data_IF_866860425075
#
_entry.id   IF_866860425075
#
_cell.length_a   1.000
_cell.length_b   1.000
_cell.length_c   1.000
_cell.angle_alpha   90.00
_cell.angle_beta   90.00
_cell.angle_gamma   90.00
#
_symmetry.space_group_name_H-M   'P 1'
#
loop_
_entity.id
_entity.type
_entity.pdbx_description
1 polymer ?
#
# COMPACT_ATOMS: atom_id res chain seq x y z
N UNK A 1 2.19 5.19 -0.50
CA UNK A 1 1.94 4.19 -1.56
C UNK A 1 1.81 2.93 -0.90
N UNK A 2 1.01 1.84 -0.69
CA UNK A 2 0.89 0.68 0.41
C UNK A 2 2.33 0.19 -0.56
N UNK A 3 3.10 -0.09 0.33
CA UNK A 3 4.06 -1.29 -0.33
C UNK A 3 4.16 -2.66 -0.06
N UNK A 4 2.87 -3.18 0.23
CA UNK A 4 2.48 -4.49 0.31
C UNK A 4 1.74 -4.57 -1.11
N UNK A 5 2.43 -5.96 -1.41
CA UNK A 5 1.81 -6.89 -2.25
C UNK A 5 0.63 -7.63 -1.56
N UNK A 6 -0.47 -7.29 -2.36
CA UNK A 6 -1.38 -8.27 -1.98
C UNK A 6 -1.73 -9.46 -2.83
N UNK A 7 -1.17 -10.64 -1.82
CA UNK A 7 -1.23 -12.09 -2.01
C UNK A 7 -3.17 -12.40 -2.25
N UNK A 8 -3.98 -13.11 -3.07
CA UNK A 8 -4.95 -13.25 -2.99
C UNK A 8 -4.77 -15.02 -3.35
N UNK A 9 -5.38 -16.00 -2.35
CA UNK A 9 -5.13 -17.01 -2.38
C UNK A 9 -6.62 -17.82 -2.97
N UNK A 10 -7.20 -18.13 -4.35
CA UNK A 10 -8.67 -18.36 -5.06
C UNK A 10 -8.84 -20.15 -4.65
N UNK A 11 -7.60 -20.62 -3.80
CA UNK A 11 -7.46 -22.11 -3.73
C UNK A 11 -8.44 -22.25 -2.47
N UNK A 12 -9.20 -23.12 -2.40
CA UNK A 12 -9.72 -24.33 -1.77
C UNK A 12 -9.30 -25.19 -0.77
N UNK A 13 -8.08 -25.61 -1.18
CA UNK A 13 -6.84 -26.45 -0.67
C UNK A 13 -6.91 -26.54 0.80
N UNK A 14 -7.54 -27.60 1.54
CA UNK A 14 -6.93 -27.73 2.77
C UNK A 14 -6.08 -27.38 3.19
N UNK A 15 -4.31 -27.75 2.19
CA UNK A 15 -2.66 -27.65 2.78
C UNK A 15 -2.57 -26.11 3.04
N UNK A 16 -3.23 -25.20 1.80
CA UNK A 16 -3.22 -23.84 2.23
C UNK A 16 -4.03 -23.59 3.31
N UNK A 17 -4.71 -23.72 3.78
CA UNK A 17 -5.91 -23.00 3.98
C UNK A 17 -4.98 -23.51 6.11
N UNK A 18 -4.66 -25.30 6.38
CA UNK A 18 -4.18 -25.44 7.18
C UNK A 18 -2.38 -24.89 7.39
N UNK A 19 -1.72 -23.72 6.45
CA UNK A 19 -0.62 -23.29 6.09
C UNK A 19 -0.62 -22.14 7.11
N UNK A 20 -2.34 -21.39 6.71
CA UNK A 20 -2.45 -19.93 6.86
C UNK A 20 -3.22 -19.59 8.21
N UNK A 21 -3.23 -20.96 9.10
CA UNK A 21 -3.62 -20.40 10.93
C UNK A 21 -2.68 -21.19 10.89
N UNK A 22 -1.51 -22.23 10.87
CA UNK A 22 -0.37 -22.02 11.41
C UNK A 22 0.65 -20.53 11.50
N UNK A 23 0.78 -19.94 9.92
CA UNK A 23 1.43 -18.70 9.71
C UNK A 23 0.61 -17.81 10.83
N UNK A 24 -0.72 -17.95 11.09
CA UNK A 24 -1.08 -16.99 11.66
C UNK A 24 -1.12 -16.53 13.16
N UNK A 25 -0.81 -18.60 13.94
CA UNK A 25 -0.53 -18.61 15.48
C UNK A 25 0.93 -18.22 15.48
N UNK A 26 1.89 -19.02 14.43
CA UNK A 26 3.15 -19.01 15.23
C UNK A 26 3.46 -17.14 14.92
N UNK A 27 3.28 -16.00 13.90
CA UNK A 27 3.30 -14.42 14.23
C UNK A 27 2.31 -13.95 15.04
N UNK A 28 1.30 -14.76 15.75
CA UNK A 28 0.83 -14.14 17.20
C UNK A 28 -0.10 -13.18 16.32
N UNK A 29 -0.83 -13.22 15.74
CA UNK A 29 -1.63 -11.90 14.30
C UNK A 29 -2.95 -12.08 15.74
N UNK A 30 -3.39 -10.75 15.56
CA UNK A 30 -4.75 -10.39 16.48
C UNK A 30 -5.93 -11.23 15.91
N UNK A 31 -6.41 -11.92 16.92
CA UNK A 31 -7.84 -12.75 16.39
C UNK A 31 -8.85 -11.71 16.19
N UNK A 32 -10.52 -12.24 16.57
CA UNK A 32 -11.30 -11.88 16.78
C UNK A 32 -11.02 -10.56 17.52
N UNK A 33 -12.57 -9.11 17.44
CA UNK A 33 -12.29 -8.53 18.47
C UNK A 33 -12.80 -8.70 20.34
N UNK A 34 -12.33 -8.44 21.22
CA UNK A 34 -12.58 -8.55 22.47
C UNK A 34 -14.18 -7.80 22.38
N UNK A 35 -14.94 -9.24 23.58
CA UNK A 35 -16.69 -8.39 23.04
C UNK A 35 -16.74 -7.04 23.42
N UNK A 36 -15.65 -6.29 24.34
CA UNK A 36 -15.79 -5.08 24.89
C UNK A 36 -15.66 -4.14 23.89
N UNK A 37 -14.63 -4.11 23.09
CA UNK A 37 -14.55 -3.56 21.91
C UNK A 37 -15.71 -3.43 20.48
N UNK A 38 -16.33 -4.51 20.47
CA UNK A 38 -17.16 -5.02 19.60
C UNK A 38 -18.09 -4.26 20.60
N UNK A 39 -18.69 -4.43 21.44
CA UNK A 39 -19.62 -3.23 21.88
C UNK A 39 -19.63 -1.85 21.77
N UNK A 40 -18.19 -1.50 21.93
CA UNK A 40 -17.49 0.07 22.21
C UNK A 40 -17.95 0.37 20.54
N UNK A 41 -17.86 -0.13 19.81
CA UNK A 41 -17.90 -0.08 18.24
C UNK A 41 -19.60 0.16 17.95
N UNK A 42 -20.02 -0.88 18.27
CA UNK A 42 -21.37 -0.80 17.90
C UNK A 42 -22.06 0.83 18.82
N UNK A 43 -21.54 0.84 20.01
CA UNK A 43 -22.17 1.91 20.53
C UNK A 43 -21.79 3.67 19.79
N UNK A 44 -20.55 3.48 19.35
CA UNK A 44 -19.94 4.69 18.56
C UNK A 44 -20.58 4.95 17.01
N UNK A 45 -21.25 3.47 16.54
CA UNK A 45 -21.98 3.88 15.34
C UNK A 45 -23.13 4.15 15.72
N UNK A 46 -23.90 4.22 16.29
CA UNK A 46 -25.29 4.54 16.78
C UNK A 46 -25.55 5.85 17.60
N UNK A 47 -24.35 6.21 18.43
CA UNK A 47 -24.33 7.60 18.87
C UNK A 47 -23.56 8.49 18.10
N UNK A 48 -23.26 8.39 16.75
CA UNK A 48 -22.38 9.59 16.24
C UNK A 48 -22.96 11.12 16.08
N UNK A 49 -21.33 11.79 15.99
CA UNK A 49 -22.61 13.58 15.70
C UNK A 49 -21.55 13.59 14.67
N UNK A 50 -23.05 13.83 13.45
CA UNK A 50 -22.15 14.99 12.30
C UNK A 50 -21.76 16.23 12.87
N UNK A 51 -20.91 16.54 11.88
CA UNK A 51 -19.92 18.06 11.68
C UNK A 51 -21.44 18.70 11.30
N UNK A 52 -21.00 20.01 11.52
CA UNK A 52 -22.01 20.96 11.34
C UNK A 52 -22.27 21.48 10.03
N UNK A 53 -21.13 21.54 8.97
CA UNK A 53 -20.45 21.81 7.93
C UNK A 53 -21.42 20.99 7.04
N UNK A 54 -22.21 20.88 6.03
CA UNK A 54 -23.13 20.11 5.38
C UNK A 54 -22.45 20.36 3.84
N UNK A 55 -21.69 19.27 3.50
CA UNK A 55 -21.25 19.20 2.01
C UNK A 55 -21.99 18.01 1.31
N UNK A 56 -23.03 17.70 1.93
CA UNK A 56 -23.89 16.44 1.02
C UNK A 56 -24.64 17.18 -0.72
N UNK A 57 -24.28 18.25 -1.17
CA UNK A 57 -24.61 19.05 -2.07
C UNK A 57 -23.11 18.13 -3.84
N UNK A 58 -22.15 18.13 -2.66
CA UNK A 58 -21.06 17.43 -3.11
C UNK A 58 -22.11 16.57 -3.91
N UNK A 59 -21.91 15.57 -4.80
CA UNK A 59 -21.81 14.09 -5.54
C UNK A 59 -20.57 13.63 -5.72
N UNK A 60 -20.47 13.04 -4.36
CA UNK A 60 -18.87 12.52 -4.03
C UNK A 60 -18.98 10.69 -4.73
N UNK A 61 -18.02 10.57 -4.88
CA UNK A 61 -17.76 8.80 -5.79
C UNK A 61 -17.32 8.09 -4.98
N UNK A 62 -16.87 7.03 -4.65
CA UNK A 62 -15.92 6.12 -4.32
C UNK A 62 -15.91 4.96 -5.78
N UNK A 63 -14.58 4.34 -4.97
CA UNK A 63 -13.46 3.86 -6.44
C UNK A 63 -12.95 3.08 -5.78
N UNK A 64 -13.10 1.63 -5.57
CA UNK A 64 -12.14 0.14 -5.11
C UNK A 64 -12.19 -0.72 -5.69
N UNK A 65 -11.60 -1.63 -4.99
CA UNK A 65 -11.78 -3.29 -5.90
C UNK A 65 -13.39 -3.33 -5.39
N UNK A 66 -13.25 -4.53 -6.58
CA UNK A 66 -14.80 -5.00 -6.22
C UNK A 66 -15.07 -5.47 -5.04
N UNK A 67 -16.30 -5.40 -4.32
CA UNK A 67 -16.57 -6.10 -3.10
C UNK A 67 -16.35 -5.22 -2.22
N UNK A 68 -15.29 -4.48 -1.67
CA UNK A 68 -14.53 -3.57 -0.97
C UNK A 68 -15.74 -3.06 -0.14
N UNK A 69 -15.99 -3.17 1.41
CA UNK A 69 -16.85 -2.01 2.08
C UNK A 69 -16.05 -1.52 2.94
N UNK A 70 -15.02 -1.56 3.07
CA UNK A 70 -13.92 -0.36 3.75
C UNK A 70 -13.87 0.82 3.00
N UNK A 71 -14.48 1.62 3.17
CA UNK A 71 -14.15 2.71 1.77
C UNK A 71 -13.86 4.06 2.59
N UNK A 72 -12.50 4.07 2.61
CA UNK A 72 -11.77 5.60 3.17
C UNK A 72 -11.89 6.42 2.44
N UNK A 73 -12.39 6.74 1.77
CA UNK A 73 -11.89 7.65 0.14
C UNK A 73 -12.95 7.86 -0.62
N UNK A 74 -13.84 9.24 -0.48
CA UNK A 74 -14.89 9.56 -1.55
C UNK A 74 -14.17 10.98 -2.32
N UNK A 75 -14.32 10.88 -4.05
CA UNK A 75 -13.39 11.58 -4.71
C UNK A 75 -14.78 12.29 -5.51
N UNK A 76 -14.64 13.81 -5.70
CA UNK A 76 -15.48 14.76 -6.39
C UNK A 76 -14.52 15.93 -7.01
N UNK A 77 -14.85 16.15 -8.10
CA UNK A 77 -13.59 17.10 -9.09
C UNK A 77 -14.51 18.02 -9.99
N UNK A 78 -14.04 19.16 -9.90
CA UNK A 78 -14.73 20.22 -10.88
C UNK A 78 -13.28 20.75 -11.04
N UNK A 79 -13.62 21.71 -12.59
CA UNK A 79 -12.89 22.62 -13.09
C UNK A 79 -12.89 23.88 -12.16
N UNK A 80 -12.27 24.80 -12.20
CA UNK A 80 -12.00 25.95 -11.54
C UNK A 80 -11.01 27.06 -12.48
N UNK A 81 -11.73 27.66 -13.41
CA UNK A 81 -10.98 28.26 -14.36
C UNK A 81 -10.23 27.35 -15.55
N UNK A 82 -8.76 27.60 -15.26
CA UNK A 82 -7.77 26.71 -16.38
C UNK A 82 -7.90 25.53 -15.52
N UNK A 83 -7.79 25.83 -14.58
CA UNK A 83 -7.33 24.49 -13.28
C UNK A 83 -8.34 23.19 -12.45
N UNK A 84 -7.95 23.31 -11.42
CA UNK A 84 -9.21 22.44 -10.96
C UNK A 84 -9.49 22.60 -9.72
N UNK A 85 -10.22 22.05 -9.00
CA UNK A 85 -10.78 21.61 -7.35
C UNK A 85 -10.94 20.20 -7.19
N UNK A 86 -10.16 19.93 -6.38
CA UNK A 86 -10.11 18.49 -6.09
C UNK A 86 -11.14 18.06 -4.50
N UNK A 87 -12.10 17.71 -4.44
CA UNK A 87 -12.76 17.20 -3.31
C UNK A 87 -12.54 16.18 -2.64
N UNK A 88 -11.75 15.57 -1.88
CA UNK A 88 -11.36 14.19 -1.59
C UNK A 88 -12.04 14.46 0.28
N UNK A 89 -13.18 13.62 0.40
CA UNK A 89 -13.85 12.81 1.35
C UNK A 89 -12.86 12.07 2.05
N UNK A 90 -12.27 11.86 3.13
CA UNK A 90 -12.24 10.94 4.04
C UNK A 90 -12.83 10.59 5.30
N UNK A 91 -12.58 9.29 5.78
CA UNK A 91 -13.82 8.86 7.14
C UNK A 91 -13.12 9.77 8.09
N UNK A 92 -13.92 10.11 8.83
CA UNK A 92 -13.26 10.49 10.10
C UNK A 92 -13.37 9.95 11.07
N UNK A 93 -12.43 8.81 11.49
CA UNK A 93 -12.36 7.52 12.51
C UNK A 93 -12.78 8.95 13.44
N UNK A 94 -11.99 9.82 14.00
CA UNK A 94 -12.19 10.50 15.11
C UNK A 94 -13.80 10.98 15.63
N UNK A 95 -14.24 10.76 15.15
CA UNK A 95 -15.86 11.05 15.37
C UNK A 95 -16.52 9.46 15.84
N UNK A 96 -15.75 8.44 15.60
CA UNK A 96 -16.14 7.41 16.28
C UNK A 96 -14.89 6.78 16.68
N UNK A 97 -14.23 6.99 17.56
CA UNK A 97 -12.80 7.05 18.55
C UNK A 97 -12.47 7.97 19.25
N UNK A 98 -13.24 7.86 20.32
CA UNK A 98 -12.43 8.31 21.73
C UNK A 98 -11.00 8.17 22.64
N UNK A 99 -10.19 9.23 22.28
CA UNK A 99 -9.23 8.43 23.12
C UNK A 99 -9.04 7.99 24.24
N UNK A 100 -8.66 6.59 24.61
CA UNK A 100 -8.37 5.56 25.82
C UNK A 100 -9.65 4.86 25.82
N UNK A 101 -10.57 4.44 24.83
CA UNK A 101 -11.75 3.96 24.67
C UNK A 101 -11.65 2.44 23.95
N UNK A 102 -11.84 1.81 24.56
CA UNK A 102 -11.70 0.02 24.30
C UNK A 102 -11.34 -0.17 22.35
N UNK A 103 -11.93 0.82 21.77
CA UNK A 103 -11.59 0.89 20.02
C UNK A 103 -10.01 1.45 19.89
N UNK A 104 -10.01 2.60 20.73
CA UNK A 104 -8.62 3.03 20.62
C UNK A 104 -7.24 2.08 20.98
N UNK A 105 -7.58 1.87 22.24
CA UNK A 105 -6.79 1.01 22.61
C UNK A 105 -6.13 -0.57 22.02
N UNK A 106 -7.44 -1.05 21.27
CA UNK A 106 -7.34 -1.88 20.33
C UNK A 106 -6.49 -2.32 19.07
N UNK A 107 -6.88 -0.44 18.63
CA UNK A 107 -6.60 0.00 17.38
C UNK A 107 -5.07 0.30 17.40
N UNK A 108 -4.21 0.92 18.49
CA UNK A 108 -2.95 1.09 18.73
C UNK A 108 -2.79 -0.07 19.03
N UNK A 109 -2.52 -1.14 19.99
CA UNK A 109 -2.31 -2.64 20.10
C UNK A 109 -2.11 -3.35 18.46
N UNK A 110 -3.02 -3.27 17.02
CA UNK A 110 -3.35 -3.72 15.20
C UNK A 110 -1.77 -2.73 14.91
N UNK A 111 -2.05 -1.56 15.13
CA UNK A 111 -1.85 -0.64 14.22
C UNK A 111 -2.09 0.13 12.32
N UNK A 112 -2.39 -1.52 12.05
CA UNK A 112 -2.66 -1.45 10.66
C UNK A 112 -3.45 -2.84 10.79
N UNK A 113 -4.69 -2.53 9.22
CA UNK A 113 -4.91 -3.75 9.10
C UNK A 113 -4.26 -4.88 8.21
N UNK A 114 -3.96 -6.07 8.86
CA UNK A 114 -3.04 -6.63 7.92
C UNK A 114 -4.34 -7.69 6.61
N UNK A 115 -3.40 -7.46 5.34
CA UNK A 115 -3.99 -8.27 4.49
C UNK A 115 -3.14 -9.59 4.27
N UNK A 116 -3.58 -11.10 4.44
CA UNK A 116 -2.93 -11.88 3.57
C UNK A 116 -4.02 -12.68 2.59
N UNK A 117 -3.62 -13.96 2.41
CA UNK A 117 -3.86 -14.80 0.80
C UNK A 117 -5.82 -15.17 1.84
N UNK A 118 -6.51 -14.03 1.27
CA UNK A 118 -7.72 -14.44 1.48
C UNK A 118 -8.44 -14.35 2.69
N UNK A 119 -7.74 -13.45 3.56
CA UNK A 119 -7.74 -13.13 4.88
C UNK A 119 -7.15 -11.91 5.53
N UNK A 120 -8.72 -11.36 6.05
CA UNK A 120 -8.26 -9.63 6.36
C UNK A 120 -8.76 -9.49 8.05
N UNK A 121 -7.22 -9.25 8.71
CA UNK A 121 -7.17 -8.65 10.05
C UNK A 121 -7.70 -7.33 10.40
N UNK A 122 -9.10 -6.27 10.24
CA UNK A 122 -9.25 -5.58 10.20
C UNK A 122 -8.20 -4.20 11.35
N UNK A 123 -7.93 -3.25 11.04
CA UNK A 123 -7.42 -2.30 12.32
C UNK A 123 -8.80 -2.14 13.22
N UNK A 124 -10.40 -1.75 12.32
CA UNK A 124 -11.36 -1.49 13.38
C UNK A 124 -12.70 -2.29 13.28
N UNK A 125 -13.45 -2.95 14.28
CA UNK A 125 -14.46 -3.32 14.25
C UNK A 125 -15.21 -2.79 12.97
N UNK A 126 -16.09 -4.55 12.40
CA UNK A 126 -16.53 -4.13 10.73
C UNK A 126 -18.00 -2.83 11.15
N UNK A 127 -18.54 -3.30 12.15
CA UNK A 127 -19.62 -1.94 12.98
C UNK A 127 -19.09 -0.26 12.16
N UNK A 128 -17.48 0.05 12.25
CA UNK A 128 -17.21 0.98 12.12
C UNK A 128 -17.01 0.85 10.44
N UNK A 129 -15.81 0.05 10.46
CA UNK A 129 -14.66 -0.47 9.11
C UNK A 129 -15.60 -0.15 8.07
N UNK A 130 -16.38 -1.26 8.03
CA UNK A 130 -17.48 -1.40 7.00
C UNK A 130 -18.38 -0.86 6.88
N UNK A 131 -18.84 -0.33 7.54
CA UNK A 131 -20.41 0.19 8.76
C UNK A 131 -20.50 1.84 8.62
N UNK A 132 -20.30 2.48 9.82
CA UNK A 132 -20.97 3.92 10.09
C UNK A 132 -19.58 4.70 9.93
N UNK A 133 -18.38 4.42 9.60
CA UNK A 133 -17.59 4.51 8.70
C UNK A 133 -17.05 5.45 7.96
N UNK A 134 -17.33 4.08 6.83
CA UNK A 134 -17.33 4.04 5.67
C UNK A 134 -17.90 4.80 5.03
N UNK A 135 -17.43 5.37 3.66
CA UNK A 135 -18.33 5.89 2.54
C UNK A 135 -19.21 5.47 1.76
N UNK A 136 -19.63 4.52 2.11
CA UNK A 136 -21.28 3.54 1.23
C UNK A 136 -21.74 4.71 0.69
N UNK A 137 -22.30 4.38 -0.46
CA UNK A 137 -23.57 4.88 -1.22
C UNK A 137 -24.66 5.71 -0.16
N UNK A 138 -25.29 6.72 -0.78
CA UNK A 138 -26.43 7.29 -0.22
C UNK A 138 -26.86 7.70 1.16
N UNK A 139 -25.48 7.37 1.89
CA UNK A 139 -25.10 7.63 3.40
C UNK A 139 -24.55 8.91 3.74
N UNK A 140 -25.32 9.53 4.77
CA UNK A 140 -25.09 10.67 5.43
C UNK A 140 -23.52 10.25 6.41
N UNK A 141 -22.13 10.62 6.16
CA UNK A 141 -21.09 10.33 7.15
C UNK A 141 -20.22 11.71 7.27
N UNK A 142 -19.68 11.44 8.91
CA UNK A 142 -18.44 12.68 8.54
C UNK A 142 -17.33 11.79 8.02
N UNK A 143 -16.66 13.16 7.35
CA UNK A 143 -15.15 12.98 6.59
C UNK A 143 -14.81 14.30 7.11
N UNK A 144 -13.14 14.13 6.99
CA UNK A 144 -12.30 14.93 6.68
C UNK A 144 -12.03 14.95 5.16
N UNK A 145 -12.83 16.25 4.80
CA UNK A 145 -12.95 16.95 3.26
C UNK A 145 -11.58 17.12 3.17
N UNK A 146 -10.94 17.37 2.36
CA UNK A 146 -9.63 17.79 1.73
C UNK A 146 -10.14 18.55 0.49
N UNK A 147 -10.11 19.95 0.48
CA UNK A 147 -10.36 20.70 -1.02
C UNK A 147 -8.37 21.16 -1.48
N UNK A 148 -8.23 20.52 -2.19
CA UNK A 148 -7.05 20.87 -3.35
C UNK A 148 -7.65 21.62 -4.38
N UNK A 149 -6.41 22.86 -4.73
CA UNK A 149 -6.83 23.44 -5.87
C UNK A 149 -5.56 23.29 -6.84
N UNK A 150 -5.75 23.14 -7.81
CA UNK A 150 -4.70 23.02 -9.05
C UNK A 150 -4.67 23.88 -9.93
N UNK A 151 -3.26 24.01 -10.53
CA UNK A 151 -3.44 24.87 -11.85
C UNK A 151 -3.88 23.72 -13.19
N UNK A 152 -3.60 24.27 -14.31
CA UNK A 152 -4.16 24.28 -15.41
C UNK A 152 -3.08 22.68 -15.67
N UNK A 153 -1.89 22.73 -15.11
CA UNK A 153 -0.63 21.83 -15.48
C UNK A 153 -0.87 20.72 -14.58
N UNK A 154 -2.08 20.69 -13.66
CA UNK A 154 -2.10 19.61 -12.32
C UNK A 154 -1.53 20.05 -11.28
N UNK A 155 -0.61 21.10 -11.20
CA UNK A 155 0.03 21.20 -9.74
C UNK A 155 -0.42 21.96 -8.79
N UNK A 156 -0.40 21.60 -7.35
CA UNK A 156 -0.75 22.04 -6.24
C UNK A 156 -0.81 23.39 -5.46
N UNK A 157 -1.67 23.98 -5.84
CA UNK A 157 -2.10 25.52 -5.35
C UNK A 157 -1.96 26.22 -4.12
N UNK A 158 -3.09 25.58 -3.92
CA UNK A 158 -3.83 25.27 -2.05
C UNK A 158 -4.12 24.21 -1.36
N UNK A 159 -3.74 24.17 -0.38
CA UNK A 159 -4.84 22.53 0.70
C UNK A 159 -5.16 23.03 1.62
N UNK A 160 -6.66 22.53 1.71
CA UNK A 160 -7.26 22.82 3.23
C UNK A 160 -7.80 21.59 3.43
N UNK A 161 -7.76 21.04 5.39
CA UNK A 161 -9.29 20.05 5.56
C UNK A 161 -9.73 20.56 6.69
N UNK A 162 -11.29 20.36 6.49
CA UNK A 162 -12.51 20.98 7.36
C UNK A 162 -13.13 19.78 7.58
N UNK A 163 -13.52 19.36 8.48
CA UNK A 163 -14.69 18.51 9.09
C UNK A 163 -16.07 18.83 8.35
N UNK A 164 -16.58 17.83 7.63
CA UNK A 164 -17.83 17.70 6.99
C UNK A 164 -18.63 16.62 7.25
N UNK A 165 -20.32 16.60 7.11
CA UNK A 165 -21.02 15.54 7.03
C UNK A 165 -21.01 15.72 5.11
N UNK A 166 -20.42 14.34 4.23
CA UNK A 166 -20.74 14.45 3.64
C UNK A 166 -21.47 12.87 2.59
N UNK A 167 -21.84 12.94 1.50
CA UNK A 167 -22.86 11.61 1.08
C UNK A 167 -22.33 11.45 -0.11
N UNK A 168 -21.79 10.12 -0.15
CA UNK A 168 -21.18 9.21 -1.47
C UNK A 168 -22.42 9.06 -2.51
N UNK A 169 -22.46 9.05 -3.87
CA UNK A 169 -23.62 9.14 -4.32
C UNK A 169 -23.39 7.72 -5.54
N UNK A 170 -22.20 7.16 -5.14
CA UNK A 170 -22.22 5.78 -5.99
C UNK A 170 -20.98 5.25 -5.95
N UNK A 171 -21.25 3.60 -5.53
CA UNK A 171 -20.01 2.76 -5.65
C UNK A 171 -19.56 2.49 -7.03
N UNK A 172 -18.02 2.78 -7.21
CA UNK A 172 -17.26 2.10 -8.53
C UNK A 172 -16.40 0.94 -7.88
N UNK A 173 -16.66 -0.14 -8.87
CA UNK A 173 -15.35 -0.65 -8.47
C UNK A 173 -14.49 -0.48 -9.75
N UNK A 174 -12.96 -0.76 -9.78
CA UNK A 174 -12.32 0.06 -10.73
C UNK A 174 -12.46 -0.57 -12.22
N UNK A 175 -13.02 -2.16 -12.03
CA UNK A 175 -13.27 -2.31 -13.70
C UNK A 175 -14.23 -1.43 -14.28
N UNK A 176 -15.38 -1.55 -13.49
CA UNK A 176 -16.83 -0.40 -14.15
C UNK A 176 -16.09 0.57 -14.13
N UNK A 177 -15.83 1.26 -13.68
CA UNK A 177 -14.92 2.93 -13.07
C UNK A 177 -14.50 2.92 -15.07
N UNK A 178 -13.52 2.05 -15.43
CA UNK A 178 -12.53 1.75 -16.67
C UNK A 178 -13.33 1.20 -17.80
N UNK A 179 -14.24 0.65 -17.49
CA UNK A 179 -15.30 0.14 -18.49
C UNK A 179 -15.91 1.10 -19.01
N UNK A 180 -16.40 2.02 -18.40
CA UNK A 180 -17.44 3.22 -18.56
C UNK A 180 -16.81 4.35 -18.75
N UNK A 181 -15.34 4.94 -18.57
CA UNK A 181 -13.86 5.55 -19.39
C UNK A 181 -13.91 4.92 -20.41
N UNK A 182 -13.67 3.60 -21.31
CA UNK A 182 -13.36 3.66 -22.60
C UNK A 182 -14.53 3.22 -23.06
N UNK A 183 -15.45 3.15 -22.62
CA UNK A 183 -16.95 3.30 -23.34
C UNK A 183 -17.64 4.69 -23.90
N UNK A 184 -16.58 5.70 -23.09
CA UNK A 184 -17.59 6.67 -23.32
C UNK A 184 -18.66 7.37 -22.16
N UNK A 185 -18.85 6.29 -21.36
CA UNK A 185 -20.48 6.19 -20.91
C UNK A 185 -19.89 6.73 -19.24
N UNK A 186 -18.64 7.03 -19.36
CA UNK A 186 -18.35 7.80 -17.63
C UNK A 186 -19.14 8.71 -17.46
N UNK A 187 -19.43 9.46 -15.66
CA UNK A 187 -19.61 10.38 -15.92
C UNK A 187 -18.55 11.66 -15.53
N UNK A 188 -18.69 12.85 -15.48
CA UNK A 188 -18.03 14.06 -15.90
C UNK A 188 -17.28 13.90 -14.02
N UNK A 189 -17.34 13.45 -13.24
CA UNK A 189 -16.06 13.25 -11.70
C UNK A 189 -14.92 12.31 -12.24
N UNK A 190 -15.31 10.76 -13.49
CA UNK A 190 -14.51 9.47 -13.44
C UNK A 190 -13.86 10.52 -15.38
N UNK A 191 -14.60 11.27 -15.49
CA UNK A 191 -13.59 12.13 -16.72
C UNK A 191 -12.16 13.06 -16.30
N UNK A 192 -12.99 13.54 -15.35
CA UNK A 192 -12.31 14.73 -15.07
C UNK A 192 -10.98 13.59 -14.12
N UNK A 193 -11.33 12.96 -13.25
CA UNK A 193 -10.28 11.69 -12.41
C UNK A 193 -9.23 11.52 -13.75
N UNK A 194 -9.50 11.27 -14.43
CA UNK A 194 -8.88 10.56 -15.67
C UNK A 194 -7.95 11.76 -16.23
N UNK A 195 -8.28 13.22 -16.36
CA UNK A 195 -7.82 14.26 -16.89
C UNK A 195 -6.67 14.67 -15.51
N UNK A 196 -6.95 14.66 -14.50
CA UNK A 196 -6.50 14.80 -13.18
C UNK A 196 -5.75 13.94 -12.87
N UNK A 197 -5.54 13.17 -13.03
CA UNK A 197 -5.03 11.58 -13.01
C UNK A 197 -3.49 11.80 -14.00
N UNK A 198 -4.14 12.16 -14.74
CA UNK A 198 -2.79 12.15 -16.25
C UNK A 198 -1.92 13.35 -15.95
N UNK A 199 -2.06 14.61 -15.20
CA UNK A 199 -1.28 15.38 -15.62
C UNK A 199 -1.03 15.49 -13.93
N UNK A 200 -1.50 14.60 -13.03
CA UNK A 200 -0.53 14.08 -12.07
C UNK A 200 0.56 13.32 -12.03
N UNK A 201 0.42 12.52 -12.93
CA UNK A 201 1.57 11.57 -13.59
C UNK A 201 2.49 12.14 -13.86
N UNK A 202 2.29 13.44 -14.89
CA UNK A 202 2.89 14.67 -15.65
C UNK A 202 3.84 15.08 -14.52
N UNK A 203 2.87 15.12 -13.47
CA UNK A 203 4.08 16.22 -12.16
C UNK A 203 5.09 15.53 -11.31
N UNK A 204 4.78 13.50 -11.66
CA UNK A 204 5.49 13.02 -10.81
C UNK A 204 6.58 12.33 -11.90
N UNK A 205 6.70 12.32 -12.84
CA UNK A 205 7.73 12.47 -13.78
C UNK A 205 8.88 13.70 -13.66
N UNK A 206 8.30 14.46 -13.62
CA UNK A 206 8.74 16.45 -13.51
C UNK A 206 9.52 16.07 -12.09
N UNK A 207 9.29 15.31 -11.30
CA UNK A 207 9.65 15.75 -9.87
C UNK A 207 10.85 14.41 -9.57
N UNK A 208 10.74 13.55 -10.70
CA UNK A 208 11.85 12.54 -10.36
C UNK A 208 10.89 11.40 -9.43
N UNK A 209 9.86 11.40 -9.25
CA UNK A 209 9.08 10.27 -8.37
C UNK A 209 8.79 9.29 -9.06
N UNK A 210 8.83 7.80 -8.30
CA UNK A 210 8.03 6.44 -9.27
C UNK A 210 7.00 6.02 -8.17
N UNK A 211 6.16 5.95 -9.17
CA UNK A 211 4.85 4.62 -8.82
C UNK A 211 5.09 3.35 -9.33
N UNK A 212 5.11 2.15 -8.23
CA UNK A 212 5.46 1.38 -8.83
C UNK A 212 4.19 0.57 -9.13
N UNK A 213 3.83 0.30 -10.05
CA UNK A 213 2.23 -0.52 -10.70
C UNK A 213 2.73 -1.75 -9.93
N UNK A 214 2.44 -1.97 -8.47
CA UNK A 214 2.71 -3.66 -8.00
C UNK A 214 1.65 -4.66 -8.67
N UNK A 215 1.77 -5.30 -8.96
CA UNK A 215 1.05 -5.99 -9.50
C UNK A 215 0.13 -7.15 -8.50
N UNK A 216 -1.30 -7.16 -8.38
CA UNK A 216 -1.64 -8.40 -7.61
C UNK A 216 -1.94 -9.71 -7.71
N UNK A 217 -1.14 -10.21 -6.72
CA UNK A 217 -0.62 -11.49 -6.78
C UNK A 217 -1.76 -12.46 -6.77
N UNK A 218 -2.48 -13.20 -7.45
CA UNK A 218 -3.29 -14.50 -7.09
C UNK A 218 -2.98 -15.65 -7.44
N UNK A 219 -3.57 -16.82 -6.23
CA UNK A 219 -2.85 -18.15 -6.60
C UNK A 219 -4.30 -18.95 -7.02
N UNK A 220 -3.98 -19.45 -8.10
CA UNK A 220 -4.95 -20.08 -8.72
C UNK A 220 -4.90 -21.63 -8.63
N UNK A 221 -5.89 -22.20 -8.08
CA UNK A 221 -5.62 -23.61 -8.13
C UNK A 221 -6.35 -24.63 -9.53
N UNK A 222 -5.15 -25.07 -9.65
CA UNK A 222 -5.43 -25.92 -11.08
C UNK A 222 -5.61 -27.13 -11.19
N UNK A 223 -5.68 -28.08 -12.08
CA UNK A 223 -6.28 -29.58 -12.39
C UNK A 223 -4.51 -30.34 -11.65
N UNK A 224 -3.51 -29.45 -11.64
CA UNK A 224 -2.39 -30.19 -11.58
C UNK A 224 -1.34 -29.59 -10.28
N UNK A 225 -2.19 -28.62 -9.21
CA UNK A 225 -1.21 -27.62 -8.53
C UNK A 225 -1.51 -26.44 -8.68
N UNK A 226 -0.37 -25.40 -8.25
CA UNK A 226 -0.94 -24.10 -7.62
C UNK A 226 -0.13 -23.40 -8.82
N UNK A 227 -0.56 -22.22 -9.21
CA UNK A 227 -0.51 -21.47 -10.58
C UNK A 227 -0.13 -19.82 -9.74
N UNK A 228 0.65 -18.94 -9.87
CA UNK A 228 0.89 -17.78 -9.66
C UNK A 228 0.56 -16.75 -10.87
N UNK A 229 -0.42 -15.93 -10.96
CA UNK A 229 -0.65 -15.35 -11.81
C UNK A 229 -0.78 -13.46 -11.24
N UNK A 230 -0.82 -12.82 -11.49
CA UNK A 230 -0.53 -11.47 -11.69
C UNK A 230 -1.29 -10.47 -12.47
N UNK A 231 -2.02 -10.04 -11.65
CA UNK A 231 -2.54 -8.69 -11.94
C UNK A 231 -2.58 -7.36 -12.49
N UNK A 232 -2.50 -7.43 -13.71
CA UNK A 232 -2.40 -5.90 -13.92
C UNK A 232 -3.50 -4.67 -13.45
N UNK A 233 -2.53 -3.31 -13.35
CA UNK A 233 -3.48 -2.33 -12.51
C UNK A 233 -3.96 -1.46 -13.55
N UNK A 234 -5.24 -1.12 -13.74
CA UNK A 234 -5.87 -0.46 -14.45
C UNK A 234 -5.38 1.15 -14.45
N UNK A 235 -5.63 1.82 -15.63
CA UNK A 235 -5.33 3.39 -15.39
C UNK A 235 -6.23 4.33 -14.67
N UNK A 236 -7.17 3.32 -14.11
CA UNK A 236 -8.13 4.45 -13.32
C UNK A 236 -8.05 4.38 -11.74
N UNK A 237 -6.91 2.98 -11.88
CA UNK A 237 -6.53 3.05 -10.16
C UNK A 237 -4.93 4.09 -10.19
N UNK A 238 -4.30 3.80 -10.73
CA UNK A 238 -2.97 4.68 -10.75
C UNK A 238 -3.56 6.25 -10.71
N UNK A 239 -4.77 6.50 -11.62
CA UNK A 239 -5.43 8.24 -11.51
C UNK A 239 -5.51 8.57 -10.00
N UNK A 240 -6.60 7.92 -9.42
CA UNK A 240 -7.13 7.39 -7.62
C UNK A 240 -6.12 7.36 -6.93
N UNK A 241 -4.92 6.64 -7.08
CA UNK A 241 -4.03 7.01 -6.43
C UNK A 241 -2.73 8.42 -6.81
N UNK A 242 -2.89 9.02 -7.42
CA UNK A 242 -2.00 9.64 -7.51
C UNK A 242 -3.10 11.24 -7.04
N UNK A 243 -4.34 10.78 -6.73
CA UNK A 243 -5.19 11.58 -5.71
C UNK A 243 -4.94 11.75 -4.29
N UNK A 244 -4.53 10.73 -3.93
CA UNK A 244 -4.42 10.39 -2.80
C UNK A 244 -2.23 10.61 -2.39
N UNK A 245 -1.65 10.69 -3.53
CA UNK A 245 -0.38 11.32 -3.22
C UNK A 245 -0.87 12.53 -2.98
N UNK A 246 -1.41 12.99 -3.83
CA UNK A 246 -1.43 14.64 -3.99
C UNK A 246 -1.69 15.36 -2.14
N UNK A 247 -2.73 14.18 -2.03
CA UNK A 247 -3.50 15.17 -0.30
C UNK A 247 -2.00 14.49 0.54
N UNK A 248 -1.53 13.85 0.30
CA UNK A 248 -0.95 13.22 1.17
C UNK A 248 0.79 14.17 1.30
N UNK A 249 0.79 14.97 0.35
CA UNK A 249 1.95 15.84 -0.37
C UNK A 249 1.37 17.16 0.34
N UNK A 250 0.12 17.45 0.26
CA UNK A 250 -0.54 18.33 1.25
C UNK A 250 -0.42 18.68 2.22
N UNK A 251 -1.08 17.13 3.19
CA UNK A 251 -0.67 17.51 4.45
C UNK A 251 0.70 17.42 5.22
N UNK A 252 1.33 16.80 4.24
CA UNK A 252 2.83 17.45 4.62
C UNK A 252 3.10 18.51 4.53
N UNK A 253 2.88 19.14 3.62
CA UNK A 253 3.48 20.73 3.41
C UNK A 253 2.90 21.51 4.38
N UNK A 254 1.20 21.65 5.21
CA UNK A 254 0.71 21.68 6.42
C UNK A 254 1.27 21.13 7.61
N UNK A 255 1.80 20.16 7.95
CA UNK A 255 2.70 19.84 8.82
C UNK A 255 4.04 20.19 9.12
N UNK A 256 5.03 20.63 7.99
CA UNK A 256 6.00 20.98 7.76
C UNK A 256 5.87 22.29 8.12
N UNK A 257 5.18 23.44 7.68
CA UNK A 257 4.95 24.63 7.60
C UNK A 257 4.44 25.35 9.20
N UNK A 258 3.68 24.37 9.87
CA UNK A 258 3.38 24.54 10.84
C UNK A 258 4.73 24.46 12.28
N UNK A 259 5.40 23.02 11.98
CA UNK A 259 6.55 22.97 12.85
C UNK A 259 5.75 21.63 13.72
N UNK A 260 4.59 20.94 13.35
CA UNK A 260 4.16 19.81 14.24
C UNK A 260 3.67 19.28 13.23
N UNK A 261 3.63 17.69 13.71
CA UNK A 261 3.15 16.66 12.41
C UNK A 261 4.10 15.26 12.19
N UNK A 262 3.33 14.43 11.69
CA UNK A 262 4.08 12.74 11.02
C UNK A 262 4.31 13.25 9.53
N UNK A 263 6.00 12.84 9.08
CA UNK A 263 6.11 12.57 8.18
C UNK A 263 5.98 10.76 7.83
N UNK A 264 5.62 10.27 6.28
CA UNK A 264 6.32 9.20 5.70
C UNK A 264 7.06 9.46 5.65
N UNK A 265 8.43 8.93 5.90
CA UNK A 265 9.80 9.08 5.19
C UNK A 265 10.60 7.62 4.39
N UNK A 266 11.24 7.85 3.41
CA UNK A 266 12.29 6.93 2.78
C UNK A 266 13.56 7.58 2.57
N UNK A 267 14.61 7.24 3.21
CA UNK A 267 16.07 7.37 2.44
C UNK A 267 16.28 7.43 1.21
N UNK A 268 17.14 7.88 0.81
CA UNK A 268 17.82 7.19 -0.61
C UNK A 268 18.41 6.15 -0.51
N UNK A 269 18.08 5.12 -1.74
CA UNK A 269 18.70 4.01 -1.73
C UNK A 269 19.98 3.66 -1.80
N UNK A 270 20.50 2.69 -1.23
CA UNK A 270 21.69 2.14 -1.06
C UNK A 270 22.24 1.80 -2.49
N UNK A 271 23.49 2.05 -2.83
CA UNK A 271 23.88 2.10 -4.24
C UNK A 271 24.24 0.52 -4.72
N UNK A 272 24.01 -0.08 -3.20
CA UNK A 272 24.17 -1.74 -3.15
C UNK A 272 22.88 -2.46 -3.58
N UNK A 273 22.25 -2.12 -3.26
CA UNK A 273 21.08 -2.63 -3.54
C UNK A 273 20.34 -2.40 -5.05
N UNK A 274 21.27 -1.41 -5.12
CA UNK A 274 20.68 -0.80 -7.03
C UNK A 274 21.64 -2.02 -7.71
N UNK A 275 22.13 -1.71 -7.48
CA UNK A 275 23.64 -2.69 -8.21
C UNK A 275 22.71 -4.54 -7.91
N UNK A 276 22.23 -4.58 -6.99
CA UNK A 276 21.57 -6.02 -7.02
C UNK A 276 20.42 -6.28 -7.86
N UNK A 277 19.58 -4.85 -7.82
CA UNK A 277 18.73 -5.32 -8.99
C UNK A 277 19.08 -5.03 -10.50
N UNK A 278 20.09 -4.40 -10.67
CA UNK A 278 20.18 -4.72 -12.18
C UNK A 278 21.07 -5.63 -12.40
N UNK A 279 21.46 -6.44 -11.36
CA UNK A 279 21.40 -8.10 -11.41
C UNK A 279 20.13 -8.79 -11.68
N UNK A 280 19.27 -9.01 -10.90
CA UNK A 280 17.94 -9.27 -10.74
C UNK A 280 17.08 -8.63 -12.71
N UNK A 281 17.36 -8.00 -12.84
CA UNK A 281 16.89 -7.32 -14.42
C UNK A 281 17.89 -8.18 -15.34
N UNK A 282 18.76 -8.37 -15.45
CA UNK A 282 19.63 -9.27 -15.98
C UNK A 282 19.11 -10.62 -15.95
N UNK A 283 18.89 -11.34 -14.38
CA UNK A 283 18.38 -12.63 -14.59
C UNK A 283 17.00 -13.23 -15.15
N UNK A 284 16.03 -11.67 -15.07
CA UNK A 284 14.88 -11.83 -15.61
C UNK A 284 14.96 -11.67 -17.05
N UNK A 285 16.36 -11.48 -17.74
CA UNK A 285 16.57 -10.89 -19.17
C UNK A 285 15.85 -9.69 -19.31
N UNK A 286 15.32 -8.64 -18.64
CA UNK A 286 15.16 -7.25 -18.62
C UNK A 286 16.39 -6.29 -18.81
N UNK A 287 16.18 -5.31 -20.20
CA UNK A 287 17.67 -4.60 -20.48
C UNK A 287 17.50 -3.32 -19.62
N UNK A 288 18.40 -2.81 -18.71
CA UNK A 288 18.26 -2.34 -17.88
C UNK A 288 19.64 -1.24 -18.57
N UNK A 289 20.00 -0.31 -19.11
CA UNK A 289 20.97 0.27 -19.48
C UNK A 289 21.68 1.30 -18.50
N UNK A 290 22.76 1.07 -18.68
CA UNK A 290 23.74 1.79 -17.26
C UNK A 290 23.78 3.78 -17.17
N UNK A 291 23.19 3.88 -18.36
CA UNK A 291 22.84 5.52 -18.64
C UNK A 291 21.45 5.51 -17.84
N UNK A 292 20.60 4.68 -18.10
CA UNK A 292 19.42 4.88 -17.45
C UNK A 292 18.77 4.69 -16.07
N UNK A 293 18.52 5.98 -15.65
CA UNK A 293 18.30 6.14 -14.38
C UNK A 293 17.32 4.67 -13.58
N UNK A 294 17.00 4.69 -12.33
CA UNK A 294 16.02 4.01 -11.77
C UNK A 294 14.66 4.41 -11.70
N UNK A 295 14.04 5.46 -11.98
CA UNK A 295 12.46 5.79 -12.21
C UNK A 295 12.50 5.78 -13.53
N UNK A 296 13.21 6.02 -14.54
CA UNK A 296 12.99 5.84 -15.98
C UNK A 296 12.86 3.89 -16.41
N UNK A 297 13.95 3.30 -15.68
CA UNK A 297 13.54 2.46 -15.90
C UNK A 297 12.79 1.53 -15.48
N UNK A 298 11.81 1.85 -14.10
CA UNK A 298 10.70 1.69 -13.69
C UNK A 298 9.33 1.42 -14.24
N UNK A 299 9.50 2.94 -15.23
CA UNK A 299 8.64 3.25 -16.07
C UNK A 299 8.66 2.51 -17.26
N UNK A 300 9.58 2.04 -18.02
CA UNK A 300 10.19 1.25 -19.14
C UNK A 300 9.29 -0.50 -19.15
N UNK A 301 8.54 -0.39 -17.32
CA UNK A 301 8.61 -2.29 -17.43
C UNK A 301 7.23 -2.50 -17.38
N UNK A 302 6.97 -3.45 -18.42
CA UNK A 302 5.65 -3.26 -19.33
C UNK A 302 5.17 -4.36 -18.39
N UNK A 303 3.78 -4.09 -17.85
CA UNK A 303 2.71 -4.88 -16.90
C UNK A 303 2.17 -5.93 -17.58
N UNK A 304 2.01 -5.82 -18.77
CA UNK A 304 1.71 -7.38 -19.35
C UNK A 304 3.02 -8.74 -19.48
N UNK A 305 3.84 -8.19 -19.41
CA UNK A 305 5.10 -9.35 -19.32
C UNK A 305 5.54 -9.76 -17.97
N UNK A 306 5.57 -10.84 -17.91
CA UNK A 306 5.43 -11.68 -16.66
C UNK A 306 7.11 -11.53 -15.73
N UNK A 307 8.11 -11.60 -16.36
CA UNK A 307 9.06 -10.96 -16.37
C UNK A 307 9.22 -9.61 -15.91
N UNK A 308 8.56 -8.68 -16.24
CA UNK A 308 8.51 -7.11 -15.80
C UNK A 308 7.74 -7.21 -14.01
N UNK A 309 6.52 -7.91 -14.62
CA UNK A 309 5.83 -7.80 -13.35
C UNK A 309 6.48 -8.49 -12.05
N UNK A 310 7.10 -9.61 -12.24
CA UNK A 310 8.59 -9.67 -10.80
C UNK A 310 9.42 -9.04 -11.15
N UNK A 311 9.94 -8.38 -11.69
CA UNK A 311 11.17 -7.21 -11.56
C UNK A 311 10.37 -5.89 -10.70
N UNK A 312 8.46 -5.76 -11.17
CA UNK A 312 8.84 -4.27 -10.06
C UNK A 312 8.10 -4.97 -8.72
N UNK A 313 7.49 -6.35 -8.62
CA UNK A 313 8.40 -6.97 -7.03
C UNK A 313 9.18 -6.51 -6.52
N UNK A 314 10.49 -6.96 -7.64
CA UNK A 314 11.48 -6.80 -6.89
C UNK A 314 12.19 -5.72 -6.64
N UNK A 315 11.37 -4.41 -7.48
CA UNK A 315 11.77 -2.74 -7.47
C UNK A 315 11.39 -2.94 -5.77
N UNK A 316 10.39 -3.30 -5.07
CA UNK A 316 9.68 -2.63 -3.98
C UNK A 316 11.00 -2.91 -2.75
N UNK A 317 12.44 -3.85 -2.98
CA UNK A 317 13.61 -3.75 -2.24
C UNK A 317 14.32 -2.61 -1.88
N UNK A 318 14.03 -1.42 -3.03
CA UNK A 318 14.37 0.11 -3.10
C UNK A 318 13.31 1.00 -1.74
N UNK A 319 11.98 0.20 -1.59
CA UNK A 319 11.84 1.14 -0.74
C UNK A 319 11.93 0.49 0.70
N UNK A 320 12.77 -0.16 0.96
CA UNK A 320 13.46 -0.18 2.42
C UNK A 320 13.98 0.48 3.13
N UNK A 321 13.71 0.77 4.43
CA UNK A 321 14.04 2.42 5.51
C UNK A 321 12.93 2.74 5.30
N UNK A 322 11.66 2.59 4.86
CA UNK A 322 10.44 3.28 4.68
C UNK A 322 9.90 3.31 6.06
N UNK A 323 10.13 4.64 6.85
CA UNK A 323 9.63 5.32 8.43
C UNK A 323 8.40 5.90 8.43
N UNK A 324 8.18 6.69 9.86
CA UNK A 324 7.45 7.23 10.46
C UNK A 324 8.16 8.26 11.18
N UNK A 325 8.50 9.40 10.78
CA UNK A 325 9.23 10.76 11.48
C UNK A 325 8.04 12.12 12.24
N UNK A 326 7.81 11.80 13.30
CA UNK A 326 6.52 12.54 14.27
C UNK A 326 7.56 13.66 14.47
N UNK A 327 6.81 14.86 14.61
CA UNK A 327 7.65 16.40 15.17
C UNK A 327 6.85 16.97 16.14
N UNK A 328 7.54 18.29 16.65
CA UNK A 328 7.30 19.32 17.30
C UNK A 328 7.68 19.95 17.57
N UNK A 329 7.94 20.85 17.05
CA UNK A 329 9.07 21.96 17.17
C UNK A 329 10.26 21.55 15.88
N UNK A 330 11.27 20.81 16.03
CA UNK A 330 12.41 20.76 15.32
C UNK A 330 12.19 19.52 14.41
N UNK A 331 12.07 20.18 12.89
CA UNK A 331 12.20 18.98 11.75
C UNK A 331 12.97 17.73 11.91
N UNK A 332 12.51 16.39 11.74
CA UNK A 332 13.22 15.25 10.88
C UNK A 332 14.79 15.34 10.50
N UNK A 333 15.30 15.44 10.24
CA UNK A 333 16.63 15.06 9.53
C UNK A 333 16.51 14.69 8.15
N UNK A 334 15.55 13.80 8.19
CA UNK A 334 14.62 13.43 6.39
C UNK A 334 13.50 13.53 6.56
N UNK A 335 13.41 14.57 5.80
CA UNK A 335 11.71 15.14 5.49
C UNK A 335 11.28 14.32 4.47
N UNK A 336 12.13 14.00 3.15
CA UNK A 336 11.49 13.52 2.14
C UNK A 336 11.16 11.91 1.97
N UNK A 337 10.04 11.91 1.05
CA UNK A 337 9.87 10.37 0.58
C UNK A 337 11.26 9.97 -0.83
N UNK A 338 11.78 9.47 -0.86
CA UNK A 338 13.26 9.19 -2.22
C UNK A 338 11.92 8.87 -3.21
N UNK A 339 11.10 7.46 -2.67
CA UNK A 339 10.73 6.95 -3.93
C UNK A 339 9.21 8.17 -4.51
N UNK A 340 8.74 8.84 -3.63
CA UNK A 340 7.48 9.89 -4.30
C UNK A 340 8.54 11.28 -4.36
N UNK A 341 9.35 11.51 -4.15
CA UNK A 341 10.52 12.48 -4.38
C UNK A 341 9.71 14.07 -3.78
N UNK A 342 9.19 13.68 -2.54
CA UNK A 342 8.38 14.64 -2.24
C UNK A 342 8.22 14.67 -0.42
N UNK A 343 8.34 15.61 0.54
CA UNK A 343 7.32 15.53 1.33
C UNK A 343 6.47 14.75 1.52
N UNK A 344 5.97 14.11 2.63
CA UNK A 344 4.93 12.91 2.02
C UNK A 344 4.17 12.53 3.89
N UNK A 345 2.74 12.18 3.66
CA UNK A 345 2.46 11.83 4.81
C UNK A 345 1.28 11.16 4.29
N UNK A 346 0.82 10.03 5.41
CA UNK A 346 -0.52 8.91 5.16
C UNK A 346 -1.52 10.23 5.87
N UNK A 347 -2.41 10.28 5.32
CA UNK A 347 -3.58 10.95 5.64
C UNK A 347 -4.96 10.34 5.20
N UNK A 348 -5.17 9.43 4.00
CA UNK A 348 -6.41 9.05 2.93
C UNK A 348 -7.09 7.89 3.78
N UNK A 349 -6.32 6.85 4.46
CA UNK A 349 -6.28 5.56 4.19
C UNK A 349 -7.22 5.61 6.48
N UNK A 350 -7.47 6.21 6.94
CA UNK A 350 -7.77 6.22 8.01
C UNK A 350 -8.73 4.86 8.70
N UNK A 351 -9.42 3.97 8.10
CA UNK A 351 -9.73 2.95 8.68
C UNK A 351 -9.12 1.75 8.70
N UNK A 352 -7.79 1.36 7.93
CA UNK A 352 -6.92 0.78 7.80
C UNK A 352 -5.35 0.46 8.26
N UNK A 353 -5.23 2.04 9.06
CA UNK A 353 -3.75 2.64 9.09
C UNK A 353 -3.83 3.71 10.34
N UNK A 354 -3.59 3.42 11.42
CA UNK A 354 -3.43 3.74 12.24
C UNK A 354 -3.26 5.68 12.45
N UNK A 355 -1.86 5.55 11.91
CA UNK A 355 -1.22 7.15 11.82
C UNK A 355 -1.61 7.75 10.94
N UNK A 356 -3.04 7.63 9.89
CA UNK A 356 -3.87 8.68 9.26
C UNK A 356 -4.88 9.42 9.63
N UNK A 357 -5.39 9.14 11.20
CA UNK A 357 -6.28 9.43 12.15
C UNK A 357 -5.58 10.54 13.08
N UNK A 358 -4.33 10.20 13.38
CA UNK A 358 -3.19 11.55 13.79
C UNK A 358 -3.06 12.44 12.89
N UNK A 359 -2.49 11.89 12.18
CA UNK A 359 -2.06 13.59 11.20
C UNK A 359 -3.15 14.01 10.32
N UNK A 360 -4.35 13.53 10.27
CA UNK A 360 -5.53 14.08 9.92
C UNK A 360 -6.17 15.14 10.98
N UNK A 361 -6.30 15.19 12.43
CA UNK A 361 -6.58 16.18 13.42
C UNK A 361 -5.15 16.92 13.25
N UNK A 362 -4.24 16.81 13.29
CA UNK A 362 -2.92 17.60 13.17
C UNK A 362 -3.39 19.02 12.24
N UNK A 363 -4.00 18.14 10.79
CA UNK A 363 -3.71 18.66 9.82
C UNK A 363 -4.97 19.92 10.01
N UNK A 364 -6.16 19.21 10.51
CA UNK A 364 -7.25 19.93 10.86
C UNK A 364 -6.97 20.98 12.22
N UNK A 365 -6.47 20.99 13.00
CA UNK A 365 -6.00 22.01 13.48
C UNK A 365 -5.01 23.09 13.37
N UNK A 366 -4.12 22.61 12.47
CA UNK A 366 -3.50 23.88 11.48
C UNK A 366 -4.42 24.53 10.30
N UNK A 367 -5.35 23.87 10.05
CA UNK A 367 -5.95 24.53 8.99
C UNK A 367 -7.29 25.41 9.99
N UNK A 368 -7.47 25.45 10.94
CA UNK A 368 -8.82 25.95 11.58
C UNK A 368 -7.90 26.73 12.78
N UNK A 369 -6.94 26.67 12.57
CA UNK A 369 -5.89 27.97 13.75
C UNK A 369 -6.20 27.77 15.17
N UNK A 370 -5.89 26.61 15.51
CA UNK A 370 -6.01 26.19 17.00
C UNK A 370 -5.39 25.05 17.46
N UNK A 371 -4.80 25.21 18.61
CA UNK A 371 -3.85 24.48 19.10
C UNK A 371 -4.64 22.71 18.45
N UNK A 372 -3.25 21.76 18.54
CA UNK A 372 -3.42 20.58 17.97
C UNK A 372 -3.78 20.01 19.46
N UNK A 373 -4.81 18.86 19.32
CA UNK A 373 -5.24 18.02 20.61
C UNK A 373 -4.39 17.56 21.43
N UNK A 374 -4.68 17.69 22.70
CA UNK A 374 -3.68 17.05 23.60
C UNK A 374 -3.59 15.78 23.36
N UNK A 375 -4.11 14.72 23.49
CA UNK A 375 -4.31 13.59 22.98
C UNK A 375 -3.42 12.94 21.65
N UNK A 376 -3.52 13.87 20.58
CA UNK A 376 -2.70 13.80 19.35
C UNK A 376 -1.17 14.01 20.27
N UNK A 377 -1.24 15.51 20.27
CA UNK A 377 0.21 15.97 20.85
C UNK A 377 1.13 14.82 21.59
N UNK A 378 0.33 14.42 22.86
CA UNK A 378 0.81 13.60 23.69
C UNK A 378 1.00 11.44 22.92
N UNK A 379 0.57 11.82 22.08
CA UNK A 379 0.78 10.41 21.22
C UNK A 379 2.34 10.78 20.19
N UNK A 380 2.16 11.56 19.83
CA UNK A 380 2.96 11.93 18.62
C UNK A 380 4.46 11.12 18.77
N UNK A 381 5.13 11.31 19.66
CA UNK A 381 6.46 11.42 20.08
C UNK A 381 6.55 8.86 19.76
N UNK A 382 5.47 8.50 20.38
CA UNK A 382 5.41 7.31 20.76
C UNK A 382 4.85 6.90 19.04
N UNK A 383 3.98 7.41 18.20
CA UNK A 383 3.20 6.88 17.40
C UNK A 383 4.61 5.87 16.14
N UNK A 384 5.83 7.32 15.94
CA UNK A 384 6.68 5.80 15.23
C UNK A 384 6.65 4.54 15.05
N UNK A 385 7.05 4.63 16.40
CA UNK A 385 7.51 3.06 16.56
C UNK A 385 6.55 2.24 16.59
N UNK A 386 5.04 2.61 17.39
CA UNK A 386 3.91 1.95 17.19
C UNK A 386 3.70 1.45 15.48
N UNK A 387 3.60 2.17 15.00
CA UNK A 387 3.39 2.08 13.49
C UNK A 387 4.30 1.03 12.31
N UNK A 388 5.91 1.20 13.03
CA UNK A 388 6.62 0.57 12.72
C UNK A 388 6.85 -0.77 13.14
N UNK A 389 6.12 -0.97 14.40
CA UNK A 389 6.21 -2.44 14.89
C UNK A 389 5.16 -2.97 14.54
N UNK A 390 3.92 -2.46 13.91
CA UNK A 390 2.81 -2.88 13.00
C UNK A 390 2.89 -3.20 11.75
N UNK A 391 4.12 -2.52 10.87
CA UNK A 391 4.31 -2.50 9.53
C UNK A 391 5.39 -4.02 9.51
N UNK A 392 6.32 -4.11 10.60
CA UNK A 392 6.77 -5.76 10.98
C UNK A 392 6.24 -6.58 10.75
N UNK A 393 4.94 -6.25 11.88
CA UNK A 393 4.02 -7.76 11.76
C UNK A 393 3.53 -7.50 10.37
N UNK A 394 2.89 -6.95 9.86
CA UNK A 394 2.34 -6.81 8.19
C UNK A 394 3.49 -7.23 7.30
N UNK A 395 4.79 -7.08 7.17
CA UNK A 395 5.37 -7.57 6.07
C UNK A 395 6.36 -9.05 7.04
N UNK A 396 6.12 -9.55 7.90
CA UNK A 396 6.15 -10.69 8.38
C UNK A 396 5.25 -11.86 7.61
N UNK A 397 3.62 -11.31 8.32
CA UNK A 397 2.65 -11.84 7.87
C UNK A 397 2.87 -12.17 5.76
N UNK A 398 2.85 -10.75 5.26
CA UNK A 398 2.94 -11.35 3.82
C UNK A 398 4.00 -12.38 3.42
N UNK A 399 5.29 -11.87 3.99
CA UNK A 399 6.12 -12.95 3.64
C UNK A 399 5.96 -14.40 3.80
N UNK A 400 5.79 -14.54 5.15
CA UNK A 400 5.12 -15.79 5.31
C UNK A 400 4.14 -16.51 4.33
N UNK A 401 3.32 -16.07 3.69
CA UNK A 401 2.08 -16.19 3.01
C UNK A 401 2.85 -16.69 1.69
N UNK A 402 3.52 -15.72 1.17
CA UNK A 402 4.24 -15.72 0.38
C UNK A 402 5.43 -16.92 0.37
N UNK A 403 5.64 -17.30 0.80
CA UNK A 403 6.95 -18.61 1.40
C UNK A 403 6.14 -19.49 0.91
N UNK A 404 5.01 -19.83 1.66
CA UNK A 404 3.91 -20.76 1.68
C UNK A 404 3.19 -21.29 0.29
N UNK A 405 2.95 -19.72 -0.67
CA UNK A 405 2.54 -20.18 -2.03
C UNK A 405 3.70 -20.63 -2.65
N UNK A 406 4.87 -20.05 -2.32
CA UNK A 406 5.97 -20.04 -3.74
C UNK A 406 6.48 -22.19 -3.23
N UNK A 407 6.06 -22.75 -1.68
CA UNK A 407 6.30 -24.06 -1.82
C UNK A 407 5.18 -24.86 -1.92
N UNK A 408 4.36 -24.16 -1.98
CA UNK A 408 2.53 -25.06 -2.85
C UNK A 408 2.95 -25.19 -4.27
N UNK A 409 3.68 -24.16 -5.06
CA UNK A 409 3.72 -24.07 -6.44
C UNK A 409 4.95 -25.07 -6.62
N UNK A 410 6.47 -25.38 -5.95
CA UNK A 410 7.10 -25.74 -6.40
C UNK A 410 7.53 -27.52 -5.99
N UNK A 411 6.15 -27.70 -5.14
CA UNK A 411 6.31 -28.77 -4.52
C UNK A 411 6.20 -30.10 -5.27
N UNK A 412 5.77 -29.96 -6.28
CA UNK A 412 5.49 -31.47 -7.44
C UNK A 412 6.91 -31.67 -7.87
N UNK A 413 7.71 -30.61 -7.70
CA UNK A 413 8.92 -29.94 -9.10
C UNK A 413 10.64 -30.15 -8.28
N UNK A 414 10.44 -31.08 -7.29
CA UNK A 414 11.87 -31.51 -6.78
C UNK A 414 12.39 -32.21 -7.73
N UNK A 415 13.61 -32.01 -7.71
CA UNK A 415 14.42 -32.72 -8.64
C UNK A 415 14.65 -31.81 -9.85
N UNK A 416 13.97 -31.33 -10.43
CA UNK A 416 13.63 -30.10 -11.52
C UNK A 416 14.50 -28.93 -11.94
N UNK A 417 15.03 -29.12 -13.35
CA UNK A 417 16.63 -28.22 -13.49
C UNK A 417 15.74 -26.95 -13.69
N UNK A 418 16.41 -25.52 -13.51
CA UNK A 418 15.50 -24.50 -13.56
C UNK A 418 16.57 -23.52 -13.90
N UNK A 419 16.43 -22.50 -15.29
CA UNK A 419 17.55 -21.18 -15.25
C UNK A 419 17.22 -20.33 -14.59
N UNK A 420 18.46 -19.89 -14.16
CA UNK A 420 18.35 -18.57 -13.76
C UNK A 420 19.72 -17.70 -12.90
N UNK A 421 19.83 -16.75 -12.16
CA UNK A 421 20.75 -15.85 -12.05
C UNK A 421 21.47 -15.80 -10.66
N UNK A 422 22.07 -16.05 -10.32
CA UNK A 422 23.08 -15.43 -8.79
C UNK A 422 23.01 -13.98 -8.59
N UNK A 423 21.63 -13.57 -7.64
CA UNK A 423 21.23 -12.55 -7.13
C UNK A 423 22.02 -11.85 -6.15
N UNK A 424 22.61 -12.78 -4.78
CA UNK A 424 23.52 -12.18 -3.93
C UNK A 424 24.35 -13.70 -3.53
N UNK A 425 25.96 -13.07 -3.12
CA UNK A 425 26.03 -13.75 -2.33
C UNK A 425 25.95 -13.66 -0.87
N UNK A 426 26.02 -14.63 -0.04
CA UNK A 426 26.77 -14.15 1.25
C UNK A 426 27.75 -13.90 1.94
N UNK A 427 28.11 -12.76 2.25
CA UNK A 427 29.61 -12.02 2.77
C UNK A 427 30.81 -13.60 3.81
N UNK A 428 29.74 -14.13 4.87
CA UNK A 428 30.49 -14.89 5.26
C UNK A 428 30.44 -16.40 4.40
N UNK A 429 29.81 -16.65 3.44
CA UNK A 429 29.49 -18.40 2.96
C UNK A 429 29.63 -18.09 1.77
N UNK A 430 30.67 -18.11 0.75
CA UNK A 430 30.81 -17.88 -0.73
C UNK A 430 29.98 -18.46 -1.34
N UNK A 431 29.73 -20.35 -0.77
CA UNK A 431 28.93 -20.95 -1.42
C UNK A 431 27.43 -21.09 -1.15
N UNK A 432 26.95 -20.08 -0.46
CA UNK A 432 25.64 -19.68 -0.25
C UNK A 432 24.94 -18.35 -0.79
N UNK A 433 23.49 -17.91 -1.46
CA UNK A 433 23.36 -17.21 -1.92
C UNK A 433 21.73 -17.20 -2.22
N UNK A 434 21.44 -16.61 -3.02
CA UNK A 434 20.00 -16.05 -3.63
C UNK A 434 20.14 -16.21 -5.33
N UNK A 435 19.36 -16.91 -5.92
CA UNK A 435 19.10 -17.26 -7.28
C UNK A 435 17.73 -16.61 -7.81
N UNK A 436 17.66 -16.01 -9.08
CA UNK A 436 16.33 -15.64 -9.60
C UNK A 436 15.78 -16.69 -10.55
N UNK A 437 14.61 -16.93 -10.29
CA UNK A 437 14.57 -18.17 -11.60
C UNK A 437 13.76 -17.45 -12.59
N UNK A 438 14.09 -17.33 -13.94
CA UNK A 438 13.80 -16.75 -14.95
C UNK A 438 12.20 -16.95 -16.10
N UNK A 439 12.05 -18.21 -15.12
CA UNK A 439 10.38 -18.82 -15.70
C UNK A 439 9.15 -18.74 -14.63
N UNK A 440 9.51 -18.68 -13.31
CA UNK A 440 8.57 -18.44 -12.60
C UNK A 440 8.52 -17.39 -12.00
N UNK A 441 9.85 -16.76 -11.93
CA UNK A 441 9.71 -15.18 -11.07
C UNK A 441 10.03 -15.26 -9.51
N UNK A 442 10.79 -16.48 -9.04
CA UNK A 442 10.87 -16.45 -7.76
C UNK A 442 12.37 -16.54 -7.53
N UNK A 443 12.27 -15.76 -6.21
CA UNK A 443 13.91 -15.40 -5.42
C UNK A 443 14.01 -16.90 -4.58
N UNK A 444 14.71 -17.31 -4.88
CA UNK A 444 15.00 -18.66 -3.68
C UNK A 444 16.41 -19.00 -3.29
N UNK A 445 16.74 -19.12 -1.83
CA UNK A 445 18.00 -19.53 -1.59
C UNK A 445 18.93 -20.72 -2.67
N UNK A 446 20.20 -20.95 -2.84
CA UNK A 446 20.76 -21.17 -3.47
C UNK A 446 21.97 -21.83 -2.76
N UNK A 447 22.54 -23.09 -3.06
CA UNK A 447 23.76 -23.40 -2.64
C UNK A 447 24.50 -24.61 -3.57
N UNK A 448 26.07 -23.98 -3.38
CA UNK A 448 26.98 -24.79 -4.20
C UNK A 448 28.12 -25.62 -3.45
N UNK A 449 28.65 -26.15 -4.26
CA UNK A 449 30.09 -26.81 -3.41
C UNK A 449 31.34 -26.22 -3.66
N UNK A 450 31.06 -25.46 -4.61
CA UNK A 450 32.40 -24.22 -5.09
C UNK A 450 31.59 -22.58 -4.90
N UNK A 451 32.30 -21.95 -4.69
CA UNK A 451 31.87 -20.38 -4.49
C UNK A 451 30.83 -20.28 -5.93
N UNK A 452 29.53 -19.39 -5.40
CA UNK A 452 28.90 -19.15 -6.27
C UNK A 452 29.13 -17.93 -7.30
N UNK A 453 29.04 -18.27 -8.51
CA UNK A 453 28.92 -16.94 -9.89
C UNK A 453 28.21 -16.19 -9.46
N UNK A 454 28.71 -14.57 -8.92
CA UNK A 454 27.43 -13.78 -8.61
C UNK A 454 27.46 -12.77 -9.87
N UNK A 455 26.00 -12.81 -10.48
CA UNK A 455 25.78 -12.35 -11.82
C UNK A 455 25.92 -12.77 -12.80
N UNK A 456 26.48 -14.36 -13.03
CA UNK A 456 26.01 -15.42 -14.42
C UNK A 456 24.88 -16.14 -13.97
N UNK A 457 24.76 -16.53 -15.31
CA UNK A 457 23.41 -17.44 -15.98
C UNK A 457 23.56 -18.97 -15.34
N UNK A 458 23.03 -19.46 -14.58
CA UNK A 458 23.27 -20.41 -13.95
C UNK A 458 22.02 -21.48 -14.21
N UNK A 459 22.39 -22.98 -14.13
CA UNK A 459 21.31 -24.10 -14.14
C UNK A 459 21.23 -24.61 -12.61
N UNK A 460 20.13 -24.75 -11.77
CA UNK A 460 20.15 -24.74 -10.56
C UNK A 460 18.94 -26.21 -10.88
N UNK A 461 19.24 -26.44 -9.40
CA UNK A 461 18.14 -27.99 -9.06
C UNK A 461 17.60 -27.85 -8.34
N UNK A 462 15.90 -27.99 -8.29
CA UNK A 462 15.44 -27.57 -7.17
C UNK A 462 15.04 -28.93 -5.94
N UNK A 463 16.23 -28.73 -4.97
CA UNK A 463 16.62 -29.56 -4.06
C UNK A 463 15.95 -29.85 -3.18
N UNK A 464 14.29 -29.21 -2.66
CA UNK A 464 13.41 -29.11 -1.42
C UNK A 464 12.39 -27.94 -1.87
N UNK A 465 11.12 -28.62 -1.72
CA UNK A 465 10.33 -28.09 -1.54
C UNK A 465 9.10 -28.55 -0.47
N UNK A 466 9.57 -27.82 0.68
CA UNK A 466 8.55 -28.61 1.94
C UNK A 466 7.65 -27.00 2.27
N UNK A 467 6.24 -27.52 2.29
CA UNK A 467 4.91 -26.87 2.44
C UNK A 467 5.35 -26.43 3.73
N UNK A 468 5.35 -27.80 5.10
CA UNK A 468 4.82 -27.34 6.18
C UNK A 468 5.92 -26.30 6.87
N UNK A 469 7.20 -26.55 6.17
CA UNK A 469 8.54 -25.58 6.80
C UNK A 469 8.23 -24.33 6.13
N UNK A 470 7.48 -24.24 4.45
CA UNK A 470 7.47 -22.98 3.74
C UNK A 470 8.84 -22.80 3.51
N UNK A 471 9.56 -23.61 2.87
CA UNK A 471 11.18 -23.50 2.26
C UNK A 471 11.13 -23.85 0.87
N UNK A 472 11.81 -23.41 0.23
CA UNK A 472 11.90 -23.92 -1.33
C UNK A 472 13.75 -23.33 -0.78
N UNK A 473 14.45 -24.63 -1.66
CA UNK A 473 16.01 -24.72 -1.97
C UNK A 473 16.70 -24.78 -3.06
N UNK A 474 17.56 -24.39 -3.50
CA UNK A 474 18.45 -25.02 -5.01
C UNK A 474 19.30 -25.14 -4.41
N UNK A 475 20.16 -26.21 -5.60
CA UNK A 475 21.51 -26.32 -5.43
C UNK A 475 22.14 -26.03 -6.40
N UNK A 476 23.38 -25.47 -6.96
CA UNK A 476 23.73 -25.47 -7.80
C UNK A 476 25.31 -26.22 -7.81
N UNK A 477 25.37 -27.31 -8.77
CA UNK A 477 26.36 -28.40 -8.55
C UNK A 477 27.74 -28.01 -8.61
#
# INVERSE_FOLDING_TARGET
MPSNLVVRVKASSPEIQAGLAAIAKELDLPGEFPAEVTAAAERAAADVVLPELDRTDLPFITIDPAGSMDLDQAVHIVRDGDGFVVHYAIADVAAFVKPGDPVDVEANKRGETLYGAGTRIPLHPPALSEGAASLLPDQVRPALLWTIRLDAEGAQLDVRVERARVRSTARWSYVDAQEALDAGTAGEVLELLREVGTLREQQEVARGGISLPLPEQEVDETDGGFRLVFREQLPVEQWNAQVSLLTGMGAASLMVGAGVGMLRTLPPADPRDVARLRRVAKGLRISWPEDMDYPAFVRSLDPSVSQHQAMVVACTRLLRGSGYASFDGELPAQTRHSAIAAEYAHVTAPLRRLGDRYAGEVCLAICARTPVPDWVAAALPGLPKTLQDSARRAGSYERAVLDLVEAAVLADRVGEQFAGVVTSVRDDEATSGVVVLAEVGVEAPVTSTAPLPLGEDVTVTLATADLAARKVAFTLP
#
